data_IF_551039132131
#
_entry.id   IF_551039132131
#
_cell.length_a   1.000
_cell.length_b   1.000
_cell.length_c   1.000
_cell.angle_alpha   90.00
_cell.angle_beta   90.00
_cell.angle_gamma   90.00
#
_symmetry.space_group_name_H-M   'P 1'
#
loop_
_entity.id
_entity.type
_entity.pdbx_description
1 polymer ?
#
# COMPACT_ATOMS: atom_id res chain seq x y z
N UNK A 1 -11.30 21.37 -1.58
CA UNK A 1 -11.72 20.66 -0.60
C UNK A 1 -11.91 19.45 -0.19
N UNK A 2 -11.26 18.38 -1.24
CA UNK A 2 -10.87 16.72 -1.40
C UNK A 2 -9.65 17.12 -0.28
N UNK A 3 -8.56 17.94 -0.81
CA UNK A 3 -7.01 17.29 0.19
C UNK A 3 -7.74 17.76 1.91
N UNK A 4 -8.65 18.61 2.10
CA UNK A 4 -8.48 19.20 3.57
C UNK A 4 -9.84 18.30 4.35
N UNK A 5 -10.45 17.45 3.48
CA UNK A 5 -11.26 16.12 3.78
C UNK A 5 -10.40 15.18 4.38
N UNK A 6 -9.36 14.65 2.82
CA UNK A 6 -8.33 13.76 3.27
C UNK A 6 -7.28 14.00 4.00
N UNK A 7 -6.96 15.17 5.31
CA UNK A 7 -5.89 15.25 5.74
C UNK A 7 -6.87 15.13 6.89
N UNK A 8 -7.95 15.52 7.34
CA UNK A 8 -8.85 15.05 8.81
C UNK A 8 -8.76 13.27 9.07
N UNK A 9 -9.20 12.91 7.82
CA UNK A 9 -9.43 11.40 8.29
C UNK A 9 -8.26 10.52 8.82
N UNK A 10 -6.95 10.86 8.82
CA UNK A 10 -5.67 10.45 8.69
C UNK A 10 -4.89 10.98 10.19
N UNK A 11 -5.03 12.35 10.19
CA UNK A 11 -4.22 13.08 10.93
C UNK A 11 -5.29 13.02 12.37
N UNK A 12 -6.85 13.12 12.60
CA UNK A 12 -7.38 13.18 13.89
C UNK A 12 -7.09 11.62 14.86
N UNK A 13 -7.29 10.43 13.93
CA UNK A 13 -6.83 8.85 14.67
C UNK A 13 -5.76 8.86 15.13
N UNK A 14 -4.33 9.56 14.27
CA UNK A 14 -3.02 9.64 14.67
C UNK A 14 -2.99 10.59 15.80
N UNK A 15 -3.14 11.62 15.82
CA UNK A 15 -3.40 12.50 17.29
C UNK A 15 -3.71 11.62 17.95
N UNK A 16 -5.00 11.32 18.20
CA UNK A 16 -5.64 10.37 19.07
C UNK A 16 -4.57 9.36 20.09
N UNK A 17 -4.07 8.70 18.92
CA UNK A 17 -3.20 7.41 19.30
C UNK A 17 -1.69 8.28 20.43
N UNK A 18 -0.90 9.40 19.76
CA UNK A 18 -0.09 9.94 20.34
C UNK A 18 -0.62 10.58 21.72
N UNK A 19 -1.67 11.20 21.69
CA UNK A 19 -2.44 12.12 22.89
C UNK A 19 -3.01 11.04 23.95
N UNK A 20 -3.58 9.56 23.52
CA UNK A 20 -3.53 8.01 24.17
C UNK A 20 -2.23 7.53 25.13
N UNK A 21 -1.27 7.67 23.86
CA UNK A 21 0.45 7.02 24.48
C UNK A 21 0.75 8.22 25.92
N UNK A 22 0.54 9.34 25.73
CA UNK A 22 0.81 10.48 27.04
C UNK A 22 0.18 10.21 28.27
N UNK A 23 -1.37 9.58 28.10
CA UNK A 23 -1.94 9.30 28.83
C UNK A 23 -1.76 7.74 29.44
N UNK A 24 -1.36 7.05 28.96
CA UNK A 24 -0.80 5.86 29.36
C UNK A 24 0.91 5.90 29.92
N UNK A 25 1.33 6.55 29.55
CA UNK A 25 2.75 6.70 30.04
C UNK A 25 2.37 7.79 31.32
N UNK A 26 1.33 8.38 31.70
CA UNK A 26 0.98 8.80 33.06
C UNK A 26 0.48 7.57 33.97
N UNK A 27 -0.25 6.92 33.30
CA UNK A 27 -1.22 5.66 34.18
C UNK A 27 -0.32 4.86 34.68
N UNK A 28 0.68 4.28 33.64
CA UNK A 28 1.84 3.10 33.94
C UNK A 28 2.79 3.55 34.43
N UNK A 29 3.24 3.58 35.58
CA UNK A 29 4.64 3.70 36.31
C UNK A 29 5.30 2.35 36.97
N UNK A 30 6.40 1.40 36.03
CA UNK A 30 6.80 0.58 36.65
C UNK A 30 8.15 0.06 35.58
N UNK A 31 8.89 -0.69 35.74
CA UNK A 31 10.41 -0.99 34.98
C UNK A 31 10.17 -1.78 33.76
N UNK A 32 8.94 -3.06 33.53
CA UNK A 32 8.56 -2.92 32.14
C UNK A 32 8.21 -1.81 31.22
N UNK A 33 7.62 -0.87 31.90
CA UNK A 33 7.17 0.39 31.11
C UNK A 33 8.37 0.90 30.71
N UNK A 34 9.89 1.25 31.74
CA UNK A 34 11.09 1.93 31.47
C UNK A 34 11.64 1.28 30.18
N UNK A 35 12.04 -0.15 30.08
CA UNK A 35 11.96 -1.15 29.16
C UNK A 35 11.67 -0.99 27.72
N UNK A 36 10.44 -0.81 27.89
CA UNK A 36 9.56 -1.14 26.45
C UNK A 36 9.19 0.67 26.09
N UNK A 37 8.48 1.16 26.93
CA UNK A 37 7.90 2.96 26.41
C UNK A 37 8.71 3.73 26.89
N UNK A 38 9.84 3.58 28.09
CA UNK A 38 10.40 5.13 28.56
C UNK A 38 11.22 5.66 27.70
N UNK A 39 12.28 5.31 26.51
CA UNK A 39 12.66 5.90 25.47
C UNK A 39 11.94 6.26 24.62
N UNK A 40 10.71 5.96 24.30
CA UNK A 40 9.57 6.55 23.44
C UNK A 40 9.02 7.55 24.20
N UNK A 41 9.20 8.05 25.54
CA UNK A 41 7.83 9.04 25.88
C UNK A 41 8.71 10.11 25.63
N UNK A 42 10.08 10.24 26.04
CA UNK A 42 11.16 11.67 25.61
C UNK A 42 10.85 11.98 24.84
N UNK A 43 11.78 11.14 23.68
CA UNK A 43 11.61 11.23 22.15
C UNK A 43 10.23 11.52 21.32
N UNK A 44 9.04 11.22 22.17
CA UNK A 44 7.59 11.92 21.55
C UNK A 44 7.55 12.77 21.43
N UNK A 45 7.68 13.52 23.47
CA UNK A 45 8.04 14.45 23.97
C UNK A 45 8.57 15.99 23.13
N UNK A 46 9.61 15.51 22.59
CA UNK A 46 10.29 16.53 21.93
C UNK A 46 9.77 16.63 20.61
N UNK A 47 9.08 15.56 19.41
CA UNK A 47 8.53 15.28 18.17
C UNK A 47 7.75 14.92 17.68
N UNK A 48 6.53 15.01 18.97
CA UNK A 48 5.22 14.40 18.71
C UNK A 48 4.52 15.74 17.43
N UNK A 49 4.91 17.33 17.34
CA UNK A 49 3.99 17.90 16.46
C UNK A 49 5.05 17.95 14.99
N UNK A 50 6.01 17.33 15.41
CA UNK A 50 6.17 16.71 13.17
C UNK A 50 5.30 15.63 13.09
N UNK A 51 5.05 14.59 13.52
CA UNK A 51 3.63 13.77 13.58
C UNK A 51 2.34 14.50 12.65
N UNK A 52 1.84 15.42 13.68
CA UNK A 52 0.96 16.34 13.30
C UNK A 52 1.23 17.58 11.98
N UNK A 53 1.99 17.50 11.57
CA UNK A 53 2.33 18.14 10.14
C UNK A 53 3.13 17.24 9.39
N UNK A 54 2.85 15.88 9.34
CA UNK A 54 3.21 14.77 8.60
C UNK A 54 4.52 14.71 7.91
N UNK A 55 5.71 15.21 8.81
CA UNK A 55 7.12 15.52 8.66
C UNK A 55 8.22 14.64 9.37
N UNK A 56 7.12 13.54 9.97
CA UNK A 56 8.06 12.63 11.45
C UNK A 56 9.04 12.07 10.44
N UNK A 57 8.82 11.63 9.30
CA UNK A 57 9.99 10.84 8.26
C UNK A 57 11.23 11.80 8.20
N UNK A 58 11.60 13.39 8.44
CA UNK A 58 12.18 14.02 8.00
C UNK A 58 13.35 13.76 9.78
N UNK A 59 12.67 13.06 10.69
CA UNK A 59 13.55 12.79 11.92
C UNK A 59 14.28 11.36 11.56
N UNK A 60 15.68 11.47 12.01
CA UNK A 60 16.14 10.06 12.24
C UNK A 60 15.39 9.07 13.06
N UNK A 61 15.06 7.15 12.25
CA UNK A 61 14.22 6.74 12.59
C UNK A 61 13.94 6.53 14.00
N UNK A 62 15.24 6.45 14.79
CA UNK A 62 15.30 6.24 16.26
C UNK A 62 15.56 7.41 17.00
N UNK A 63 15.01 8.22 17.12
CA UNK A 63 14.64 10.12 17.54
C UNK A 63 13.41 10.26 17.28
N UNK A 64 12.46 9.63 16.28
CA UNK A 64 11.00 9.89 15.64
C UNK A 64 9.95 9.35 17.13
N UNK A 65 8.75 10.58 17.79
CA UNK A 65 7.92 10.18 18.09
C UNK A 65 7.40 8.71 18.45
N UNK A 66 7.28 7.60 17.17
CA UNK A 66 6.90 6.51 17.00
C UNK A 66 7.52 6.43 15.30
N UNK A 67 7.95 5.03 15.09
CA UNK A 67 8.56 4.27 13.75
C UNK A 67 7.03 4.57 13.02
N UNK A 68 6.45 3.76 13.63
CA UNK A 68 4.95 3.66 12.58
C UNK A 68 4.51 4.47 11.61
N UNK A 69 4.57 5.77 12.16
CA UNK A 69 3.97 7.10 11.72
C UNK A 69 4.92 7.80 10.11
N UNK A 70 5.80 7.10 10.04
CA UNK A 70 6.97 7.55 9.14
C UNK A 70 6.15 7.17 7.83
N UNK A 71 5.22 6.04 7.55
CA UNK A 71 4.43 5.92 6.21
C UNK A 71 3.62 6.73 6.13
N UNK A 72 2.44 7.39 7.23
CA UNK A 72 1.66 8.18 7.14
C UNK A 72 1.93 9.44 6.70
N UNK A 73 3.77 9.79 6.53
CA UNK A 73 4.08 11.34 6.53
C UNK A 73 4.44 11.36 5.34
N UNK A 74 4.90 10.16 5.01
CA UNK A 74 5.19 9.57 3.40
C UNK A 74 3.97 10.09 2.68
N UNK A 75 3.17 9.38 2.86
CA UNK A 75 1.56 8.94 2.06
C UNK A 75 0.86 10.24 1.83
N UNK A 76 1.06 11.62 3.14
CA UNK A 76 0.25 12.71 2.95
C UNK A 76 1.06 13.46 1.74
N UNK A 77 2.51 13.62 2.36
CA UNK A 77 3.74 14.03 1.21
C UNK A 77 3.63 13.92 -0.48
N UNK A 78 3.31 13.02 -0.47
CA UNK A 78 3.23 12.31 -1.82
C UNK A 78 1.84 12.95 -2.37
N UNK A 79 0.69 12.83 -1.82
CA UNK A 79 -0.64 12.77 -2.23
C UNK A 79 -0.54 14.58 -2.33
N UNK A 80 -0.05 15.08 -1.44
CA UNK A 80 0.22 16.60 -1.55
C UNK A 80 0.90 16.48 -3.32
N UNK A 81 1.96 15.83 -3.55
CA UNK A 81 2.89 15.82 -5.07
C UNK A 81 2.01 15.86 -5.78
N UNK A 82 1.58 14.71 -6.13
CA UNK A 82 0.84 13.60 -6.86
C UNK A 82 -0.72 14.27 -7.58
N UNK A 83 -1.30 14.41 -6.36
CA UNK A 83 -3.17 15.24 -6.43
C UNK A 83 -2.87 15.62 -7.85
N UNK A 84 -2.41 16.80 -8.16
CA UNK A 84 -2.53 17.65 -9.78
C UNK A 84 -2.21 16.92 -10.69
N UNK A 85 -2.06 15.94 -10.60
CA UNK A 85 -2.08 14.63 -11.81
C UNK A 85 -3.11 13.92 -12.58
N UNK A 86 -3.24 13.22 -11.63
CA UNK A 86 -4.97 12.94 -11.89
C UNK A 86 -5.88 14.26 -12.50
N UNK A 87 -5.79 15.30 -12.07
CA UNK A 87 -6.37 16.06 -12.50
C UNK A 87 -5.69 17.17 -13.74
N UNK A 88 -4.54 16.87 -14.17
CA UNK A 88 -4.18 17.19 -15.38
C UNK A 88 -4.40 16.02 -16.25
N UNK A 89 -4.43 14.51 -16.14
CA UNK A 89 -5.19 13.68 -16.99
C UNK A 89 -6.27 13.70 -17.21
N UNK A 90 -7.86 14.69 -17.20
CA UNK A 90 -8.90 14.72 -17.36
C UNK A 90 -8.67 15.89 -18.52
N UNK A 91 -7.68 16.60 -18.65
CA UNK A 91 -7.59 17.20 -19.85
C UNK A 91 -6.33 16.98 -21.06
N UNK A 92 -5.37 16.62 -20.46
CA UNK A 92 -4.25 15.77 -21.19
C UNK A 92 -3.97 14.64 -20.79
N UNK A 93 -4.16 13.90 -20.86
CA UNK A 93 -3.96 12.32 -20.83
C UNK A 93 -2.79 11.63 -21.15
N UNK A 94 -2.21 11.97 -22.08
CA UNK A 94 -0.74 11.51 -22.72
C UNK A 94 0.00 12.43 -21.65
N UNK A 95 0.03 13.50 -21.00
CA UNK A 95 0.99 14.45 -20.23
C UNK A 95 0.93 13.64 -18.27
N UNK A 96 -0.41 13.31 -18.41
CA UNK A 96 -0.34 13.04 -17.12
C UNK A 96 0.34 11.19 -17.23
N UNK A 97 0.40 10.40 -18.18
CA UNK A 97 1.14 9.18 -18.21
C UNK A 97 2.10 9.30 -17.94
N UNK A 98 2.77 10.51 -19.31
CA UNK A 98 4.18 10.86 -19.27
C UNK A 98 4.78 11.34 -17.45
N UNK A 99 3.89 11.88 -17.23
CA UNK A 99 4.27 12.69 -16.06
C UNK A 99 4.38 11.29 -14.50
N UNK A 100 3.75 10.18 -15.00
CA UNK A 100 3.45 9.08 -14.06
C UNK A 100 4.84 8.35 -14.29
N UNK A 101 4.88 8.07 -15.51
CA UNK A 101 6.03 7.23 -16.20
C UNK A 101 7.17 7.69 -15.65
N UNK A 102 7.61 9.11 -16.18
CA UNK A 102 8.61 9.37 -15.68
C UNK A 102 9.25 9.66 -14.51
N UNK A 103 8.19 9.95 -13.66
CA UNK A 103 8.48 10.13 -12.16
C UNK A 103 8.79 8.67 -12.09
N UNK A 104 8.24 7.71 -12.19
CA UNK A 104 8.43 5.98 -11.38
C UNK A 104 9.79 5.56 -11.86
N UNK A 105 10.11 6.02 -13.40
CA UNK A 105 11.65 5.93 -13.46
C UNK A 105 12.93 6.30 -13.07
N UNK A 106 12.38 7.93 -13.02
CA UNK A 106 13.38 8.99 -12.49
C UNK A 106 13.38 8.64 -11.19
N UNK A 107 12.07 7.81 -9.96
CA UNK A 107 12.84 8.02 -8.95
C UNK A 107 13.55 6.08 -8.44
N UNK A 108 12.92 5.50 -9.82
CA UNK A 108 14.22 4.34 -9.66
C UNK A 108 15.63 4.10 -9.95
N UNK A 109 15.72 5.11 -11.08
CA UNK A 109 17.34 5.45 -11.45
C UNK A 109 17.81 6.47 -10.37
N UNK A 110 16.95 7.36 -9.59
CA UNK A 110 17.69 8.08 -8.64
C UNK A 110 18.22 7.18 -7.12
N UNK A 111 16.87 6.25 -6.92
CA UNK A 111 17.50 5.43 -5.57
C UNK A 111 18.67 4.61 -5.86
N UNK A 112 18.70 3.82 -7.65
CA UNK A 112 20.14 3.49 -7.84
C UNK A 112 21.46 3.88 -7.76
N UNK A 113 21.22 4.86 -8.00
CA UNK A 113 22.46 6.28 -7.95
C UNK A 113 22.90 6.08 -6.98
N UNK A 114 21.58 6.41 -5.79
CA UNK A 114 22.01 6.81 -4.44
C UNK A 114 22.67 5.89 -3.50
N UNK A 115 22.16 4.68 -4.02
CA UNK A 115 22.49 3.37 -3.40
C UNK A 115 24.38 2.84 -3.82
N UNK A 116 24.21 2.89 -4.89
CA UNK A 116 25.72 2.55 -5.77
C UNK A 116 26.64 3.57 -5.10
N UNK A 117 26.61 4.82 -5.13
CA UNK A 117 27.00 6.12 -4.61
C UNK A 117 27.53 6.30 -2.86
N UNK A 118 26.34 6.24 -2.15
CA UNK A 118 26.71 5.72 -0.95
C UNK A 118 27.28 4.85 -0.16
N UNK A 119 27.24 3.74 -0.89
CA UNK A 119 27.49 2.60 -0.02
C UNK A 119 25.87 2.14 0.44
N UNK A 120 25.18 2.70 0.50
CA UNK A 120 23.88 1.90 1.25
C UNK A 120 23.88 0.60 1.29
N UNK A 121 23.09 -0.15 2.09
CA UNK A 121 23.02 -1.70 2.28
C UNK A 121 21.09 -2.01 2.32
N UNK A 122 20.79 -3.26 1.55
CA UNK A 122 19.75 -3.24 1.49
C UNK A 122 18.99 -3.16 2.97
N UNK A 123 17.87 -3.13 3.22
CA UNK A 123 16.96 -3.17 4.50
C UNK A 123 16.89 -4.18 5.05
N UNK A 124 17.03 -5.28 4.75
CA UNK A 124 16.85 -6.77 5.03
C UNK A 124 18.06 -6.95 6.01
N UNK A 125 19.03 -6.87 5.52
CA UNK A 125 20.47 -6.67 6.18
C UNK A 125 20.77 -5.75 7.40
N UNK A 126 19.68 -5.79 7.96
CA UNK A 126 19.51 -4.39 9.53
C UNK A 126 20.12 -4.94 10.83
N UNK A 127 20.15 -6.67 10.18
CA UNK A 127 20.61 -7.62 11.89
C UNK A 127 21.64 -8.36 11.36
N UNK A 128 21.94 -8.38 10.15
CA UNK A 128 23.41 -9.36 9.33
C UNK A 128 24.63 -8.60 9.81
N UNK A 129 24.50 -7.39 9.18
CA UNK A 129 26.09 -6.45 9.27
C UNK A 129 26.66 -6.21 10.77
N UNK A 130 27.84 -6.49 10.88
CA UNK A 130 28.76 -6.06 12.56
C UNK A 130 28.43 -4.63 12.08
N UNK A 131 28.86 -3.82 11.74
CA UNK A 131 28.40 -2.58 11.36
C UNK A 131 27.36 -1.69 11.42
N UNK A 132 26.44 -1.56 12.04
CA UNK A 132 25.76 -0.67 12.28
C UNK A 132 25.05 0.37 11.81
N UNK A 133 26.22 1.05 11.32
CA UNK A 133 26.35 2.59 11.13
C UNK A 133 25.48 2.46 9.47
N UNK A 134 25.83 1.44 8.33
CA UNK A 134 25.79 1.35 7.20
C UNK A 134 23.71 1.23 7.12
N UNK A 135 23.39 0.06 8.24
CA UNK A 135 22.11 0.00 8.07
C UNK A 135 21.48 1.27 8.29
N UNK A 136 21.60 1.89 9.54
CA UNK A 136 20.81 3.23 10.15
C UNK A 136 20.84 4.32 9.08
N UNK A 137 22.14 4.20 8.41
CA UNK A 137 21.89 5.18 7.28
C UNK A 137 20.97 5.36 6.60
N UNK A 138 20.74 3.87 5.92
CA UNK A 138 20.06 3.49 4.59
C UNK A 138 18.54 3.25 5.56
N UNK A 139 17.83 3.34 6.33
CA UNK A 139 16.97 3.74 6.76
C UNK A 139 16.41 4.97 7.16
N UNK A 140 17.53 6.14 7.47
CA UNK A 140 17.24 7.46 7.71
C UNK A 140 17.47 8.14 6.33
N UNK A 141 18.18 8.00 5.52
CA UNK A 141 18.41 8.61 4.22
C UNK A 141 17.37 7.90 3.27
N UNK A 142 17.32 6.85 3.09
CA UNK A 142 16.56 5.70 2.00
C UNK A 142 15.31 5.17 2.50
N UNK A 143 15.30 4.78 3.44
CA UNK A 143 14.22 4.02 3.58
C UNK A 143 12.00 4.74 3.89
N UNK A 144 13.28 5.66 4.89
CA UNK A 144 11.71 6.60 5.69
C UNK A 144 11.44 7.49 4.97
N UNK A 145 12.29 8.26 3.99
CA UNK A 145 11.92 9.22 2.78
C UNK A 145 11.18 8.81 1.45
N UNK A 146 10.14 10.52 1.37
CA UNK A 146 9.49 10.04 0.46
C UNK A 146 9.63 10.10 -1.10
N UNK A 147 10.80 10.55 -1.32
CA UNK A 147 11.34 10.45 -2.36
C UNK A 147 11.32 9.41 -3.24
N UNK A 148 11.75 7.71 -2.54
CA UNK A 148 12.29 6.78 -2.91
C UNK A 148 10.56 5.63 -3.18
N UNK A 149 9.68 6.32 -2.59
CA UNK A 149 8.79 5.68 -2.58
C UNK A 149 7.61 6.03 -3.78
N UNK A 150 8.35 7.83 -4.37
CA UNK A 150 7.05 8.26 -5.33
C UNK A 150 6.95 7.52 -6.76
N UNK A 151 7.82 6.22 -7.17
CA UNK A 151 7.78 5.38 -8.22
C UNK A 151 6.32 4.33 -7.68
N UNK A 152 6.15 3.76 -6.80
CA UNK A 152 5.15 2.79 -6.44
C UNK A 152 4.05 3.66 -6.15
N UNK A 153 3.92 4.97 -5.96
CA UNK A 153 2.88 5.47 -5.42
C UNK A 153 2.15 6.22 -6.95
N UNK A 154 3.02 6.32 -8.09
CA UNK A 154 2.68 6.55 -9.75
C UNK A 154 2.22 5.40 -10.14
N UNK A 155 2.59 4.33 -9.89
CA UNK A 155 2.47 2.93 -10.41
C UNK A 155 0.92 2.83 -9.94
N UNK A 156 1.01 3.08 -8.53
CA UNK A 156 -0.97 2.87 -7.87
C UNK A 156 -1.71 4.22 -8.68
N UNK A 157 -1.25 5.08 -9.11
CA UNK A 157 -2.50 6.02 -9.70
C UNK A 157 -2.88 5.26 -11.20
N UNK A 158 -1.64 4.93 -11.95
CA UNK A 158 -1.70 4.87 -13.54
C UNK A 158 -1.97 3.30 -13.16
N UNK A 159 -2.22 2.65 -12.15
CA UNK A 159 -2.86 1.55 -12.29
C UNK A 159 -4.74 1.55 -12.18
N UNK A 160 -4.67 2.44 -11.23
CA UNK A 160 -6.18 2.76 -11.15
C UNK A 160 -6.61 3.54 -12.23
N UNK A 161 -6.08 4.18 -12.62
CA UNK A 161 -6.02 5.07 -13.94
C UNK A 161 -6.90 4.00 -15.23
N UNK A 162 -6.40 2.96 -15.53
CA UNK A 162 -6.20 1.95 -16.47
C UNK A 162 -7.38 1.05 -15.93
N UNK A 163 -7.48 0.69 -14.80
CA UNK A 163 -8.71 0.61 -14.36
C UNK A 163 -9.93 0.46 -14.82
N UNK A 164 -10.17 2.16 -14.22
CA UNK A 164 -11.43 2.55 -14.31
C UNK A 164 -11.23 3.26 -16.49
N UNK A 165 -10.37 3.21 -16.92
CA UNK A 165 -10.49 3.87 -18.75
C UNK A 165 -10.99 2.13 -19.53
N UNK A 166 -10.31 1.14 -18.83
CA UNK A 166 -10.67 -0.46 -19.73
C UNK A 166 -11.51 -1.15 -18.90
N UNK A 167 -12.21 -0.33 -17.99
CA UNK A 167 -13.37 -1.57 -17.06
C UNK A 167 -13.90 -2.50 -18.28
N UNK A 168 -14.13 -2.61 -19.68
CA UNK A 168 -15.39 -3.07 -19.89
C UNK A 168 -14.04 -3.93 -21.09
N UNK A 169 -13.30 -3.73 -21.16
CA UNK A 169 -12.09 -4.50 -21.31
C UNK A 169 -11.74 -6.07 -20.65
N UNK A 170 -12.44 -7.20 -20.85
CA UNK A 170 -12.18 -8.34 -20.36
C UNK A 170 -10.92 -8.91 -20.90
N UNK A 171 -10.09 -9.09 -19.65
CA UNK A 171 -9.03 -9.85 -20.05
C UNK A 171 -9.16 -11.53 -19.99
N UNK A 172 -8.56 -12.70 -20.90
CA UNK A 172 -8.42 -13.54 -20.96
C UNK A 172 -8.25 -14.34 -19.58
N UNK A 173 -8.94 -15.43 -19.30
CA UNK A 173 -8.14 -15.86 -18.44
C UNK A 173 -6.93 -16.83 -18.53
N UNK A 174 -6.77 -17.11 -19.42
CA UNK A 174 -4.99 -17.52 -19.79
C UNK A 174 -4.09 -16.19 -19.71
N UNK A 175 -4.58 -15.01 -19.73
CA UNK A 175 -3.86 -13.92 -19.83
C UNK A 175 -3.68 -13.17 -18.55
N UNK A 176 -4.66 -13.44 -17.50
CA UNK A 176 -5.20 -13.18 -16.45
C UNK A 176 -4.03 -14.43 -15.49
N UNK A 177 -4.23 -15.50 -15.67
CA UNK A 177 -3.14 -16.78 -14.85
C UNK A 177 -1.96 -16.44 -15.34
N UNK A 178 -1.52 -15.99 -16.28
CA UNK A 178 -0.19 -15.84 -16.41
C UNK A 178 0.47 -14.35 -15.79
N UNK A 179 -0.20 -13.65 -15.71
CA UNK A 179 -0.01 -11.86 -14.96
C UNK A 179 -0.45 -12.55 -13.46
N UNK A 180 -1.15 -13.35 -12.59
CA UNK A 180 -0.60 -13.69 -11.18
C UNK A 180 0.64 -14.72 -11.19
N UNK A 181 1.01 -15.53 -12.05
CA UNK A 181 2.04 -16.67 -12.05
C UNK A 181 3.26 -15.69 -12.10
N UNK A 182 3.07 -14.54 -12.95
CA UNK A 182 4.43 -13.71 -13.18
C UNK A 182 4.41 -13.14 -11.98
N UNK A 183 3.73 -12.06 -11.26
CA UNK A 183 3.49 -11.71 -10.42
C UNK A 183 3.81 -12.25 -9.23
N UNK A 184 3.74 -13.65 -8.73
CA UNK A 184 4.21 -14.52 -7.74
C UNK A 184 5.10 -14.99 -7.68
N UNK A 185 6.04 -15.47 -8.97
CA UNK A 185 7.22 -15.57 -9.38
C UNK A 185 8.40 -14.39 -9.46
N UNK A 186 8.06 -12.84 -9.47
CA UNK A 186 8.74 -11.66 -8.95
C UNK A 186 8.64 -11.77 -7.68
N UNK A 187 7.27 -11.55 -6.94
CA UNK A 187 7.13 -11.63 -5.62
C UNK A 187 8.16 -12.10 -5.17
N UNK A 188 8.44 -13.58 -5.15
CA UNK A 188 9.01 -14.58 -4.60
C UNK A 188 10.39 -14.23 -4.59
N UNK A 189 10.78 -13.82 -5.80
CA UNK A 189 12.43 -13.60 -6.42
C UNK A 189 12.60 -12.35 -5.20
N UNK A 190 11.76 -11.01 -5.11
CA UNK A 190 12.04 -10.20 -3.91
C UNK A 190 12.22 -10.78 -2.58
N UNK A 191 12.08 -11.70 -2.29
CA UNK A 191 12.07 -12.12 -1.14
C UNK A 191 13.29 -12.90 -1.09
N UNK A 192 12.86 -13.85 -1.97
CA UNK A 192 14.83 -15.00 -1.54
C UNK A 192 16.08 -14.20 -1.91
N UNK A 193 15.61 -13.30 -3.05
CA UNK A 193 17.40 -12.46 -3.34
C UNK A 193 18.03 -12.17 -2.15
N UNK A 194 17.39 -11.38 -1.05
CA UNK A 194 18.40 -11.35 0.22
C UNK A 194 18.65 -12.72 1.56
N UNK A 195 18.31 -13.46 0.87
CA UNK A 195 18.10 -15.23 1.38
C UNK A 195 19.79 -15.18 1.83
N UNK A 196 20.20 -15.03 0.35
CA UNK A 196 21.55 -15.44 0.00
C UNK A 196 22.65 -13.95 0.41
N UNK A 197 22.09 -13.46 0.73
CA UNK A 197 23.20 -12.08 1.67
C UNK A 197 22.91 -11.94 3.52
N UNK A 198 21.64 -12.56 3.50
CA UNK A 198 21.73 -13.21 5.14
C UNK A 198 22.52 -14.00 5.22
N UNK A 199 22.88 -14.91 4.48
CA UNK A 199 24.04 -16.22 4.75
C UNK A 199 25.66 -15.86 5.23
N UNK A 200 25.71 -14.25 4.92
CA UNK A 200 26.97 -13.39 4.90
C UNK A 200 27.30 -13.53 3.26
N UNK A 201 26.73 -13.50 2.30
CA UNK A 201 27.51 -13.27 0.76
C UNK A 201 26.96 -11.96 0.41
N UNK A 202 27.36 -10.78 0.78
CA UNK A 202 27.15 -10.08 0.98
C UNK A 202 27.08 -9.24 -0.75
N UNK A 203 25.90 -8.19 -0.93
CA UNK A 203 25.58 -7.68 -2.25
C UNK A 203 26.80 -7.09 -3.03
N UNK A 204 26.95 -6.97 -4.48
CA UNK A 204 27.42 -6.45 -5.33
C UNK A 204 26.78 -4.50 -5.00
N UNK A 205 27.47 -3.59 -5.03
CA UNK A 205 26.94 -2.48 -4.74
C UNK A 205 26.06 -2.15 -5.68
N UNK A 206 25.95 -2.53 -7.17
CA UNK A 206 25.14 -2.57 -8.49
C UNK A 206 23.47 -3.28 -8.23
N UNK A 207 24.40 -4.78 -7.25
CA UNK A 207 22.66 -5.62 -7.15
C UNK A 207 21.88 -4.57 -5.87
N UNK A 208 22.74 -4.32 -5.17
CA UNK A 208 22.33 -3.69 -4.03
C UNK A 208 21.19 -2.12 -4.56
N UNK A 209 22.08 -1.68 -5.50
CA UNK A 209 21.19 -0.93 -6.22
C UNK A 209 19.78 -0.86 -7.16
N UNK A 210 20.41 -1.92 -7.41
CA UNK A 210 19.05 -2.68 -8.54
C UNK A 210 17.89 -2.99 -7.45
N UNK A 211 17.89 -3.74 -6.56
CA UNK A 211 17.17 -4.24 -5.81
C UNK A 211 16.45 -3.26 -5.13
N UNK A 212 16.98 -2.04 -4.62
CA UNK A 212 17.14 -1.11 -3.56
C UNK A 212 15.44 -0.12 -4.72
N UNK A 213 15.95 0.03 -5.87
CA UNK A 213 14.97 0.73 -6.68
C UNK A 213 13.85 0.26 -7.62
N UNK A 214 14.16 -1.50 -7.50
CA UNK A 214 12.90 -1.84 -8.08
C UNK A 214 11.90 -2.72 -7.47
N UNK A 215 12.46 -3.18 -6.21
CA UNK A 215 11.69 -4.12 -5.29
C UNK A 215 10.62 -3.14 -4.86
N UNK A 216 10.31 -1.57 -4.63
CA UNK A 216 9.29 -1.17 -4.24
C UNK A 216 8.27 -0.52 -5.02
N UNK A 217 8.38 -1.26 -6.44
CA UNK A 217 7.68 -0.79 -7.75
C UNK A 217 6.83 -2.22 -7.58
N UNK A 218 7.40 -3.50 -7.27
CA UNK A 218 7.21 -5.15 -7.00
C UNK A 218 6.23 -5.15 -6.17
N UNK A 219 6.33 -4.47 -4.94
CA UNK A 219 5.55 -4.69 -3.99
C UNK A 219 3.94 -4.27 -3.78
N UNK A 220 2.86 -5.22 -4.55
CA UNK A 220 1.53 -4.47 -4.65
C UNK A 220 0.79 -4.69 -3.48
N UNK A 221 1.63 -6.10 -2.28
CA UNK A 221 -0.13 -6.41 -1.55
C UNK A 221 0.84 -5.74 -0.41
N UNK A 222 -0.17 -4.23 -0.08
CA UNK A 222 0.12 -3.64 1.36
C UNK A 222 -0.49 -4.33 2.21
N UNK A 223 -1.41 -4.97 2.18
CA UNK A 223 -2.03 -5.49 3.18
C UNK A 223 -1.64 -6.93 3.48
N UNK A 224 -1.31 -7.77 2.66
CA UNK A 224 0.19 -8.56 3.07
C UNK A 224 1.45 -8.27 4.03
N UNK A 225 1.71 -7.16 3.19
CA UNK A 225 3.23 -6.13 4.43
C UNK A 225 2.66 -6.01 5.93
N UNK A 226 1.51 -5.39 5.94
CA UNK A 226 1.26 -4.41 7.15
C UNK A 226 1.14 -6.13 8.23
N UNK A 227 0.44 -6.94 7.50
CA UNK A 227 0.40 -8.38 8.57
C UNK A 227 1.33 -8.85 8.85
N UNK A 228 2.15 -9.15 7.91
CA UNK A 228 3.45 -9.91 7.99
C UNK A 228 4.48 -9.04 9.02
N UNK A 229 4.79 -8.33 9.24
CA UNK A 229 5.45 -7.48 10.34
C UNK A 229 5.10 -7.53 11.39
N UNK A 230 3.67 -7.88 12.13
CA UNK A 230 2.90 -7.89 13.49
C UNK A 230 3.34 -9.95 13.70
N UNK A 231 3.28 -10.70 12.74
CA UNK A 231 4.03 -11.79 12.67
C UNK A 231 4.64 -12.52 13.12
N UNK A 232 6.19 -11.62 11.86
CA UNK A 232 7.73 -11.61 11.77
C UNK A 232 7.91 -11.52 13.37
N UNK A 233 7.16 -10.08 14.25
CA UNK A 233 7.91 -9.62 15.60
C UNK A 233 7.45 -10.75 16.67
N UNK A 234 5.95 -10.89 16.69
CA UNK A 234 5.58 -11.97 17.13
C UNK A 234 6.97 -13.37 17.15
N UNK A 235 6.88 -14.04 16.11
CA UNK A 235 7.79 -14.50 16.09
C UNK A 235 9.52 -14.45 15.92
N UNK A 236 10.12 -13.75 16.23
CA UNK A 236 11.18 -12.57 16.89
C UNK A 236 11.11 -13.04 18.08
N UNK A 237 10.08 -12.06 18.83
CA UNK A 237 9.78 -12.43 20.50
C UNK A 237 9.73 -13.48 20.61
N UNK A 238 8.93 -14.46 20.31
CA UNK A 238 9.25 -15.88 21.14
C UNK A 238 10.25 -16.59 20.45
N UNK A 239 10.82 -16.36 19.66
CA UNK A 239 11.85 -17.37 19.03
C UNK A 239 13.52 -17.44 20.48
N UNK A 240 13.87 -18.77 21.05
CA UNK A 240 14.34 -19.33 22.61
C UNK A 240 15.46 -20.09 21.59
N UNK A 241 15.68 -20.14 20.30
CA UNK A 241 16.92 -20.80 19.74
C UNK A 241 17.56 -20.23 19.33
N UNK A 242 18.61 -19.89 18.53
CA UNK A 242 19.59 -20.20 17.52
C UNK A 242 18.88 -19.99 16.53
N UNK A 243 19.26 -19.13 15.82
CA UNK A 243 18.41 -19.36 14.25
C UNK A 243 19.69 -20.13 13.35
N UNK A 244 19.02 -21.50 13.01
CA UNK A 244 19.67 -22.01 12.72
C UNK A 244 19.32 -21.75 11.18
N UNK A 245 20.14 -21.13 9.73
CA UNK A 245 19.57 -20.93 8.63
C UNK A 245 19.99 -22.24 7.41
N UNK A 246 19.42 -23.06 7.45
CA UNK A 246 19.23 -24.27 6.77
C UNK A 246 18.11 -23.83 5.66
N UNK A 247 17.80 -24.22 4.31
CA UNK A 247 17.44 -23.81 3.06
C UNK A 247 15.89 -24.94 3.68
N UNK A 248 16.00 -25.72 4.03
CA UNK A 248 14.01 -26.40 4.64
C UNK A 248 13.44 -25.19 5.50
N UNK A 249 14.19 -25.18 6.78
CA UNK A 249 13.38 -24.23 7.55
C UNK A 249 12.95 -22.69 7.29
N UNK A 250 13.70 -22.24 6.28
CA UNK A 250 13.99 -21.26 6.09
C UNK A 250 12.55 -21.43 4.74
N UNK A 251 12.06 -21.85 3.68
CA UNK A 251 11.56 -21.67 3.26
C UNK A 251 10.17 -21.94 3.91
N UNK A 252 10.03 -23.16 4.54
CA UNK A 252 8.82 -23.16 5.36
C UNK A 252 8.53 -22.16 6.51
N UNK A 253 9.42 -21.29 6.51
CA UNK A 253 8.98 -20.02 7.73
C UNK A 253 8.69 -19.62 6.97
N UNK A 254 9.04 -19.15 5.34
CA UNK A 254 8.72 -17.90 4.49
C UNK A 254 7.02 -18.31 4.19
N UNK A 255 6.68 -19.66 3.45
CA UNK A 255 5.43 -19.70 3.27
C UNK A 255 4.84 -20.03 4.19
N UNK A 256 4.47 -20.44 5.64
CA UNK A 256 4.01 -20.14 6.83
C UNK A 256 3.98 -19.12 6.97
N UNK A 257 4.53 -18.05 7.20
CA UNK A 257 4.60 -16.11 7.60
C UNK A 257 3.58 -15.70 6.32
N UNK A 258 3.37 -16.07 4.87
CA UNK A 258 3.13 -15.71 3.69
C UNK A 258 1.63 -16.09 4.07
N UNK A 259 1.34 -17.32 4.26
CA UNK A 259 0.29 -17.99 4.72
C UNK A 259 -0.81 -17.24 5.79
N UNK A 260 -0.10 -17.49 6.64
CA UNK A 260 -0.38 -16.55 7.76
C UNK A 260 -0.66 -15.13 7.53
N UNK A 261 -0.04 -14.32 6.75
CA UNK A 261 -0.34 -13.08 6.34
C UNK A 261 -1.24 -12.57 5.62
N UNK A 262 -1.34 -13.57 4.48
CA UNK A 262 -2.58 -13.31 3.98
C UNK A 262 -3.84 -13.54 4.66
N UNK A 263 -3.93 -14.57 5.34
CA UNK A 263 -4.87 -14.74 6.41
C UNK A 263 -5.87 -13.44 7.07
N UNK A 264 -4.29 -13.37 8.09
CA UNK A 264 -4.86 -12.55 8.73
C UNK A 264 -5.52 -11.11 7.85
N UNK A 265 -4.74 -10.60 6.45
CA UNK A 265 -5.10 -9.51 5.62
C UNK A 265 -6.60 -9.46 5.12
N UNK A 266 -6.96 -10.74 4.79
CA UNK A 266 -8.57 -11.44 4.82
C UNK A 266 -8.75 -11.18 6.16
N UNK A 267 -8.78 -11.25 6.40
CA UNK A 267 -9.77 -11.11 8.46
C UNK A 267 -9.87 -9.51 8.67
N UNK A 268 -8.83 -9.22 8.40
CA UNK A 268 -9.01 -7.79 8.81
C UNK A 268 -9.39 -6.49 7.52
N UNK A 269 -9.75 -6.98 6.48
CA UNK A 269 -10.30 -6.55 5.37
C UNK A 269 -12.17 -6.87 5.75
N UNK A 270 -12.17 -8.31 5.89
CA UNK A 270 -13.97 -8.65 6.03
C UNK A 270 -14.09 -7.80 7.71
N UNK A 271 -13.31 -7.46 8.82
CA UNK A 271 -13.64 -6.98 9.97
C UNK A 271 -13.80 -5.11 9.73
N UNK A 272 -13.11 -5.17 8.89
CA UNK A 272 -12.65 -3.16 9.11
C UNK A 272 -13.20 -3.03 7.46
N UNK A 273 -12.52 -2.85 6.44
CA UNK A 273 -12.77 -2.03 5.45
C UNK A 273 -14.14 -2.78 4.53
N UNK A 274 -14.59 -3.79 4.37
CA UNK A 274 -15.69 -4.77 4.53
C UNK A 274 -17.00 -3.51 4.69
N UNK A 275 -16.90 -3.29 6.01
CA UNK A 275 -18.02 -2.79 6.94
C UNK A 275 -18.22 -1.28 6.53
N UNK A 276 -16.82 -0.48 6.08
CA UNK A 276 -16.95 0.72 6.54
C UNK A 276 -16.60 0.87 4.73
N UNK A 277 -16.74 0.16 4.07
CA UNK A 277 -17.00 0.25 2.38
C UNK A 277 -18.60 0.30 2.09
N UNK A 278 -19.56 -0.42 2.82
CA UNK A 278 -20.94 -0.94 2.81
C UNK A 278 -21.07 0.67 3.60
N UNK A 279 -20.83 1.28 5.51
CA UNK A 279 -21.37 2.67 5.14
C UNK A 279 -20.76 3.82 4.44
N UNK A 280 -19.94 3.81 4.18
CA UNK A 280 -19.28 4.80 2.86
C UNK A 280 -20.60 4.95 1.78
N UNK A 281 -20.88 4.10 1.04
CA UNK A 281 -21.92 4.11 0.07
C UNK A 281 -23.35 4.23 0.89
N UNK A 282 -23.82 3.59 1.99
CA UNK A 282 -24.63 4.84 2.47
C UNK A 282 -24.82 5.76 2.81
N UNK A 283 -23.77 6.57 2.99
CA UNK A 283 -23.47 7.42 3.49
C UNK A 283 -23.65 8.96 2.22
N UNK A 284 -22.53 8.77 1.36
CA UNK A 284 -22.40 9.17 0.15
C UNK A 284 -22.87 8.61 -1.24
N UNK A 285 -23.81 7.77 -1.55
CA UNK A 285 -24.62 7.58 -2.35
C UNK A 285 -25.95 8.56 -2.42
N UNK A 286 -25.61 10.43 -2.61
CA UNK A 286 -26.72 11.06 -2.61
C UNK A 286 -27.45 10.49 -3.09
N UNK A 287 -29.15 11.16 -2.86
CA UNK A 287 -30.24 10.79 -3.75
C UNK A 287 -30.18 10.89 -4.94
N UNK A 288 -29.25 11.66 -5.59
CA UNK A 288 -29.01 11.83 -7.15
C UNK A 288 -28.84 11.02 -7.66
N UNK A 289 -28.65 10.09 -7.33
CA UNK A 289 -28.38 8.67 -8.50
C UNK A 289 -29.36 7.79 -8.76
N UNK A 290 -30.75 7.81 -7.14
CA UNK A 290 -31.53 6.77 -7.47
C UNK A 290 -32.62 7.37 -8.03
N UNK A 291 -32.62 8.58 -8.06
CA UNK A 291 -33.91 9.53 -9.07
C UNK A 291 -33.55 9.47 -9.97
N UNK A 292 -32.09 9.20 -10.89
CA UNK A 292 -31.64 9.30 -12.01
C UNK A 292 -31.69 7.76 -12.79
N UNK A 293 -31.89 7.15 -11.86
CA UNK A 293 -31.88 5.76 -12.00
C UNK A 293 -33.38 5.71 -12.21
N UNK A 294 -34.12 6.14 -11.32
CA UNK A 294 -35.84 6.04 -11.37
C UNK A 294 -36.24 6.72 -12.98
N UNK A 295 -36.28 7.82 -13.35
CA UNK A 295 -36.56 8.40 -14.69
C UNK A 295 -35.85 7.57 -15.72
N UNK A 296 -34.52 7.18 -15.68
CA UNK A 296 -34.71 6.29 -16.93
C UNK A 296 -35.33 5.26 -16.98
N UNK A 297 -35.18 4.20 -16.05
CA UNK A 297 -36.53 3.04 -15.88
C UNK A 297 -37.95 3.68 -16.51
N UNK A 298 -38.47 4.53 -16.31
CA UNK A 298 -39.71 5.30 -16.62
C UNK A 298 -39.47 5.39 -17.60
N UNK A 299 -38.27 6.45 -18.68
CA UNK A 299 -37.96 6.98 -19.80
C UNK A 299 -38.66 5.25 -20.83
N UNK A 300 -37.42 4.13 -20.54
CA UNK A 300 -36.60 2.84 -21.00
C UNK A 300 -38.60 2.42 -21.40
N UNK A 301 -39.27 1.65 -20.03
CA UNK A 301 -40.73 1.41 -19.84
C UNK A 301 -41.59 2.14 -20.99
N UNK A 302 -41.74 3.24 -21.11
CA UNK A 302 -42.08 4.03 -21.64
C UNK A 302 -42.28 3.94 -23.20
N UNK A 303 -41.50 4.11 -23.39
CA UNK A 303 -40.43 4.05 -25.18
C UNK A 303 -41.12 1.89 -25.31
N UNK A 304 -40.67 1.25 -24.34
CA UNK A 304 -40.74 -0.28 -24.86
C UNK A 304 -42.61 -0.35 -24.87
N UNK A 305 -42.83 0.34 -24.57
CA UNK A 305 -44.62 0.16 -24.58
C UNK A 305 -44.96 0.97 -25.69
N UNK A 306 -44.89 1.54 -26.08
CA UNK A 306 -45.13 2.48 -27.65
C UNK A 306 -44.87 1.52 -28.20
N UNK A 307 -44.01 0.80 -28.49
CA UNK A 307 -43.64 0.62 -29.38
C UNK A 307 -44.28 -1.20 -29.40
N UNK A 308 -44.44 -1.82 -28.49
CA UNK A 308 -44.88 -3.10 -28.48
C UNK A 308 -46.85 -2.62 -28.49
N UNK A 309 -47.73 -1.45 -28.47
CA UNK A 309 -48.55 -0.91 -29.31
C UNK A 309 -48.72 -0.90 -30.83
N UNK A 310 -47.51 -0.76 -31.27
CA UNK A 310 -47.27 -0.79 -32.68
C UNK A 310 -47.28 -2.26 -33.56
N UNK A 311 -47.11 -3.08 -32.57
CA UNK A 311 -46.41 -4.48 -33.31
C UNK A 311 -47.94 -5.19 -33.67
N UNK A 312 -48.12 -5.96 -35.42
CA UNK A 312 -48.90 -6.56 -35.48
C UNK A 312 -49.52 -7.61 -34.83
N UNK A 313 -50.23 -8.65 -34.94
CA UNK A 313 -50.15 -9.34 -34.06
C UNK A 313 -49.73 -10.93 -34.01
N UNK A 314 -49.29 -11.44 -35.43
CA UNK A 314 -48.12 -11.96 -35.86
C UNK A 314 -46.95 -11.90 -35.12
N UNK A 315 -46.29 -10.74 -35.25
CA UNK A 315 -45.33 -10.18 -34.59
C UNK A 315 -44.86 -10.71 -33.04
N UNK A 316 -45.81 -10.54 -32.28
CA UNK A 316 -46.03 -10.40 -30.78
C UNK A 316 -46.31 -12.48 -30.67
N UNK A 317 -46.59 -12.75 -31.27
CA UNK A 317 -46.19 -13.97 -30.79
C UNK A 317 -44.95 -14.89 -31.37
N UNK A 318 -44.37 -14.76 -32.37
CA UNK A 318 -42.91 -14.98 -32.92
C UNK A 318 -41.76 -14.10 -31.84
N UNK A 319 -42.17 -13.18 -30.82
CA UNK A 319 -41.16 -12.85 -30.12
C UNK A 319 -41.00 -13.36 -28.95
N UNK A 320 -42.50 -13.69 -28.36
CA UNK A 320 -42.99 -14.59 -27.11
C UNK A 320 -42.38 -15.62 -27.27
N UNK A 321 -41.96 -16.27 -28.03
CA UNK A 321 -40.79 -17.56 -28.43
C UNK A 321 -39.36 -17.97 -28.50
N UNK A 322 -39.11 -16.47 -28.61
CA UNK A 322 -37.44 -16.60 -28.21
C UNK A 322 -37.28 -15.95 -26.39
N UNK A 323 -37.86 -15.50 -26.05
CA UNK A 323 -37.36 -15.11 -24.35
C UNK A 323 -37.56 -16.78 -23.71
N UNK A 324 -38.13 -17.64 -24.58
CA UNK A 324 -37.91 -19.07 -23.96
C UNK A 324 -36.72 -19.79 -23.33
N UNK A 325 -35.26 -19.52 -24.27
CA UNK A 325 -33.68 -19.64 -24.12
C UNK A 325 -33.13 -19.14 -23.29
#
# INVERSE_FOLDING_TARGET
MYTVYSDRRLTLPVMFMVGFGFVLSMLVRGPAFYEFLGHNDERCYESWWMVLLHINNWQSFLNMCSPFYWYISVDWQLYMVFCAVPLIMIRREKLGVFLLLGSTVATAAYVIFQTYTLDYQPLPLLLSDPNQERPSNTVDYVYIKPFTHAGSYCTGILFGYLTLKYEHVKISKVVQYALWCVSTAVALCVIMVPYEWQKGNFPSQLEAGLYAGLHRTARLSLGAYLTSVFILAIRVTYRREIAEYHHFPMVMLFFGTTVLSYMAAYVLFLVIECPVGLVEKYIFMSKAVVERHSENAAHANGAFNGSVEKMTPAEKEKRFVVERF
#
